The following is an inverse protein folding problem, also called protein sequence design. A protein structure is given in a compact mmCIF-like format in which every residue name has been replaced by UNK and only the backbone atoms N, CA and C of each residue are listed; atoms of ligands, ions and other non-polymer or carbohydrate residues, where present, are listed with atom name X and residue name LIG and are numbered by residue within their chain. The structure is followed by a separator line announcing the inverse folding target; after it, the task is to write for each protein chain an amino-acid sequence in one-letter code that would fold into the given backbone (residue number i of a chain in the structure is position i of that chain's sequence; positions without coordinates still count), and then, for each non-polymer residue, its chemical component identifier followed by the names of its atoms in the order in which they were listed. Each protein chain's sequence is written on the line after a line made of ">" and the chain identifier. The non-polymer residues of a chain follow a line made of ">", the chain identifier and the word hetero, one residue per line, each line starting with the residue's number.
data_IF_006392855773
#
_entry.id   IF_006392855773
#
_cell.length_a   1.000
_cell.length_b   1.000
_cell.length_c   1.000
_cell.angle_alpha   90.00
_cell.angle_beta   90.00
_cell.angle_gamma   90.00
#
_symmetry.space_group_name_H-M   'P 1'
#
loop_
_entity.id
_entity.type
_entity.pdbx_description
1 polymer ?
#
# COMPACT_ATOMS: atom_id res chain seq x y z
N UNK A 1 10.70 -1.71 9.27
CA UNK A 1 10.43 -1.00 9.82
C UNK A 1 9.07 -0.79 10.08
N UNK A 2 8.43 -0.87 10.88
CA UNK A 2 7.53 -1.44 11.76
C UNK A 2 6.84 0.22 11.98
N UNK A 3 5.75 0.69 10.64
CA UNK A 3 5.15 2.11 11.37
C UNK A 3 4.63 2.23 12.07
N UNK A 4 3.98 3.32 13.22
CA UNK A 4 2.67 3.71 13.79
C UNK A 4 1.52 2.86 13.65
N UNK A 5 1.69 2.95 12.26
CA UNK A 5 0.33 2.42 11.63
C UNK A 5 0.07 0.83 11.80
N UNK A 6 1.20 0.29 11.44
CA UNK A 6 1.50 -1.17 12.00
C UNK A 6 0.92 -1.63 13.19
N UNK A 7 1.41 -0.78 13.85
CA UNK A 7 1.20 -1.23 15.07
C UNK A 7 -0.27 -1.72 16.04
N UNK A 8 -0.77 -0.36 15.26
CA UNK A 8 -2.59 -0.01 15.48
C UNK A 8 -3.01 -1.31 14.52
N UNK A 9 -2.72 -1.89 14.20
CA UNK A 9 -3.61 -3.58 13.53
C UNK A 9 -3.02 -4.64 14.21
N UNK A 10 -2.17 -4.33 15.11
CA UNK A 10 -1.37 -5.41 16.54
C UNK A 10 -2.52 -5.14 17.42
N UNK A 11 -3.00 -3.87 17.56
CA UNK A 11 -4.03 -3.67 18.84
C UNK A 11 -5.39 -4.15 18.78
N UNK A 12 -5.87 -4.68 20.04
CA UNK A 12 -7.54 -4.40 20.06
C UNK A 12 -7.89 -3.34 19.46
N UNK A 13 -9.16 -3.57 19.20
CA UNK A 13 -10.04 -2.64 18.45
C UNK A 13 -10.42 -1.77 19.58
N UNK A 14 -10.69 -2.06 20.88
CA UNK A 14 -10.59 -0.74 22.07
C UNK A 14 -9.37 0.28 22.30
N UNK A 15 -8.50 -0.23 21.74
CA UNK A 15 -7.15 0.27 21.71
C UNK A 15 -6.81 1.24 20.16
N UNK A 16 -7.67 1.17 19.71
CA UNK A 16 -7.36 1.74 18.11
C UNK A 16 -7.92 3.10 18.27
N UNK A 17 -7.42 4.01 18.01
CA UNK A 17 -7.45 5.44 18.22
C UNK A 17 -8.10 5.55 16.81
N UNK A 18 -8.60 7.44 16.80
CA UNK A 18 -8.71 7.74 15.76
C UNK A 18 -7.69 8.04 14.68
N UNK A 19 -7.66 8.88 13.61
CA UNK A 19 -6.14 9.08 13.09
C UNK A 19 -6.06 10.78 13.59
N UNK A 20 -4.83 11.47 13.33
CA UNK A 20 -4.11 12.63 14.09
C UNK A 20 -5.33 13.69 14.35
N UNK A 21 -6.32 13.96 13.06
CA UNK A 21 -7.09 14.96 13.09
C UNK A 21 -8.23 14.99 14.30
N UNK A 22 -8.52 13.86 14.63
CA UNK A 22 -9.39 13.17 15.88
C UNK A 22 -8.36 13.27 17.22
N UNK A 23 -7.30 13.41 17.48
CA UNK A 23 -6.92 13.79 18.20
C UNK A 23 -6.20 12.27 19.05
N UNK A 24 -6.33 11.46 17.98
CA UNK A 24 -6.23 9.64 18.08
C UNK A 24 -7.77 9.19 18.72
N UNK A 25 -8.60 10.09 19.58
CA UNK A 25 -9.74 9.28 19.45
C UNK A 25 -10.48 8.52 18.93
N UNK A 26 -10.75 6.97 19.26
CA UNK A 26 -11.47 6.70 18.38
C UNK A 26 -12.94 7.39 17.91
N UNK A 27 -13.61 7.60 16.58
CA UNK A 27 -15.12 7.80 16.89
C UNK A 27 -15.77 6.27 16.35
N UNK A 28 -17.46 6.46 16.98
CA UNK A 28 -18.12 5.53 16.66
C UNK A 28 -18.56 5.48 15.28
N UNK A 29 -18.22 4.08 14.63
CA UNK A 29 -19.01 4.24 12.86
C UNK A 29 -20.22 5.17 12.97
N UNK A 30 -19.80 5.57 11.95
CA UNK A 30 -21.26 6.48 11.37
C UNK A 30 -20.73 8.07 11.74
N UNK A 31 -19.94 8.36 12.42
CA UNK A 31 -20.09 9.79 13.11
C UNK A 31 -18.76 11.08 12.63
N UNK A 32 -17.83 10.20 12.22
CA UNK A 32 -16.97 10.80 10.52
C UNK A 32 -16.10 10.16 10.17
N UNK A 33 -15.47 11.29 9.10
CA UNK A 33 -13.96 10.11 8.44
C UNK A 33 -14.01 9.48 8.09
N UNK A 34 -12.75 9.58 6.50
CA UNK A 34 -12.94 8.18 5.62
C UNK A 34 -13.14 7.00 5.93
N UNK A 35 -12.88 6.66 6.89
CA UNK A 35 -13.01 5.02 7.50
C UNK A 35 -15.00 4.76 7.12
N UNK A 36 -15.34 6.25 7.68
CA UNK A 36 -17.01 5.68 7.38
C UNK A 36 -17.45 5.71 6.02
N UNK A 37 -16.74 6.38 5.09
CA UNK A 37 -17.13 6.87 3.71
C UNK A 37 -17.44 5.32 2.56
N UNK A 38 -18.70 5.29 2.14
CA UNK A 38 -18.93 4.52 1.27
C UNK A 38 -18.88 4.60 -0.32
N UNK A 39 -18.87 5.53 -0.69
CA UNK A 39 -17.92 6.04 -2.05
C UNK A 39 -16.73 6.04 -2.50
N UNK A 40 -15.74 6.00 -0.92
CA UNK A 40 -14.64 6.28 -1.15
C UNK A 40 -14.28 4.73 0.13
N UNK A 41 -14.54 3.46 -0.31
CA UNK A 41 -14.21 2.14 0.48
C UNK A 41 -13.37 1.18 0.18
N UNK A 42 -13.08 0.16 0.64
CA UNK A 42 -12.79 -1.60 0.21
C UNK A 42 -14.02 -2.15 0.29
N UNK A 43 -13.97 -2.31 -0.91
CA UNK A 43 -15.00 -3.73 -1.25
C UNK A 43 -14.54 -5.14 -1.43
N UNK A 44 -15.14 -6.23 -0.74
CA UNK A 44 -14.90 -7.58 -1.13
C UNK A 44 -15.52 -8.10 -2.44
N UNK A 45 -14.90 -8.47 -3.05
CA UNK A 45 -15.39 -8.96 -4.47
C UNK A 45 -15.60 -10.36 -4.33
N UNK A 46 -16.26 -10.91 -5.29
CA UNK A 46 -16.97 -12.76 -5.23
C UNK A 46 -15.60 -13.43 -5.22
N UNK A 47 -14.24 -13.01 -5.30
CA UNK A 47 -13.21 -13.86 -5.69
C UNK A 47 -12.57 -13.37 -4.20
N UNK A 48 -13.17 -12.71 -3.26
CA UNK A 48 -12.52 -12.38 -1.60
C UNK A 48 -11.39 -11.61 -1.98
N UNK A 49 -10.81 -11.34 -3.41
CA UNK A 49 -10.27 -10.01 -3.25
C UNK A 49 -10.90 -8.85 -2.75
N UNK A 50 -10.31 -7.75 -3.02
CA UNK A 50 -10.62 -6.22 -2.59
C UNK A 50 -10.56 -5.53 -3.42
N UNK A 51 -11.46 -4.87 -3.91
CA UNK A 51 -11.15 -3.73 -4.93
C UNK A 51 -11.73 -2.24 -3.38
N UNK A 52 -10.65 -0.85 -4.01
CA UNK A 52 -11.18 0.09 -3.41
C UNK A 52 -11.93 0.81 -4.48
N UNK A 53 -13.02 1.41 -4.55
CA UNK A 53 -14.34 2.24 -5.25
C UNK A 53 -13.87 3.62 -4.99
N UNK A 54 -13.56 4.27 -5.68
CA UNK A 54 -13.21 5.98 -5.11
C UNK A 54 -14.29 6.69 -6.43
N UNK A 55 -15.62 6.45 -5.96
CA UNK A 55 -16.84 7.42 -6.76
C UNK A 55 -17.41 8.80 -5.62
N UNK A 56 -16.48 9.10 -4.97
CA UNK A 56 -16.48 10.00 -4.60
C UNK A 56 -17.35 11.65 -5.44
N UNK A 57 -17.02 11.95 -6.36
CA UNK A 57 -17.65 12.79 -7.25
C UNK A 57 -18.45 12.53 -7.85
N UNK A 58 -19.89 13.32 -7.93
CA UNK A 58 -20.92 13.06 -8.57
C UNK A 58 -20.85 12.17 -9.99
N UNK A 59 -20.05 12.44 -10.91
CA UNK A 59 -19.95 11.99 -12.35
C UNK A 59 -19.85 10.69 -12.07
N UNK A 60 -18.67 10.22 -11.35
CA UNK A 60 -18.01 8.49 -11.21
C UNK A 60 -19.17 8.10 -10.23
N UNK A 61 -19.92 8.23 -9.79
CA UNK A 61 -20.90 8.19 -8.78
C UNK A 61 -22.15 7.80 -9.91
N UNK A 62 -22.20 8.37 -10.69
CA UNK A 62 -23.86 8.25 -11.49
C UNK A 62 -23.25 7.36 -12.80
N UNK A 63 -22.35 7.44 -12.83
CA UNK A 63 -21.48 6.41 -13.89
C UNK A 63 -21.60 4.84 -13.39
N UNK A 64 -21.08 4.61 -12.33
CA UNK A 64 -21.32 3.40 -11.33
C UNK A 64 -22.70 3.19 -11.40
N UNK A 65 -23.13 3.98 -10.86
CA UNK A 65 -24.75 3.03 -10.82
C UNK A 65 -26.26 3.00 -11.86
N UNK A 66 -25.32 3.56 -13.04
CA UNK A 66 -25.68 3.06 -14.74
C UNK A 66 -25.09 1.55 -15.17
N UNK A 67 -23.95 1.47 -15.05
CA UNK A 67 -23.42 0.51 -15.51
C UNK A 67 -23.24 -0.34 -13.81
N UNK A 68 -23.87 -0.54 -12.98
CA UNK A 68 -24.60 -1.96 -12.21
C UNK A 68 -26.24 -2.18 -12.12
N UNK A 69 -26.54 -0.94 -13.29
CA UNK A 69 -28.14 -1.29 -12.76
C UNK A 69 -28.99 -1.27 -12.17
N UNK A 70 -28.20 0.20 -11.21
CA UNK A 70 -28.96 0.38 -10.04
C UNK A 70 -29.15 2.12 -9.73
N UNK A 71 -29.56 2.64 -11.15
CA UNK A 71 -29.88 3.86 -10.78
C UNK A 71 -30.77 4.51 -9.98
N UNK A 72 -31.88 3.73 -9.52
CA UNK A 72 -32.05 3.89 -7.82
C UNK A 72 -31.37 4.91 -6.83
N UNK A 73 -30.03 4.39 -6.67
CA UNK A 73 -29.50 4.35 -5.80
C UNK A 73 -28.96 5.86 -5.92
N UNK A 74 -28.60 5.89 -6.91
CA UNK A 74 -28.08 7.45 -7.67
C UNK A 74 -29.00 8.58 -7.78
N UNK A 75 -30.21 8.20 -8.13
CA UNK A 75 -31.84 9.16 -7.52
C UNK A 75 -32.04 9.21 -5.99
N UNK A 76 -31.25 8.39 -5.35
CA UNK A 76 -31.60 8.37 -3.83
C UNK A 76 -30.99 9.29 -2.81
N UNK A 77 -29.56 9.14 -3.82
CA UNK A 77 -28.23 10.11 -3.06
C UNK A 77 -27.52 10.13 -3.96
N UNK A 78 -27.96 11.34 -5.02
CA UNK A 78 -27.12 11.95 -6.02
C UNK A 78 -25.77 12.66 -5.51
N UNK A 79 -25.45 12.85 -4.31
CA UNK A 79 -24.19 13.49 -3.95
C UNK A 79 -24.01 15.17 -4.23
N UNK A 80 -23.48 15.29 -3.49
CA UNK A 80 -23.00 17.30 -3.78
C UNK A 80 -22.44 17.02 -5.21
N UNK A 81 -22.31 18.58 -5.34
CA UNK A 81 -21.45 19.22 -6.32
C UNK A 81 -19.60 19.25 -6.60
N UNK A 82 -19.23 19.06 -5.26
CA UNK A 82 -17.96 18.29 -4.86
C UNK A 82 -18.32 17.26 -4.40
N UNK A 83 -16.97 16.64 -4.01
CA UNK A 83 -16.46 15.09 -3.43
C UNK A 83 -17.23 14.53 -2.19
N UNK A 84 -17.97 13.61 -2.22
CA UNK A 84 -19.39 13.30 -1.28
C UNK A 84 -19.22 11.30 -1.00
N UNK A 85 -18.14 11.83 -0.06
CA UNK A 85 -18.05 10.33 0.49
C UNK A 85 -19.42 9.17 0.98
N UNK A 86 -20.18 9.96 0.88
CA UNK A 86 -21.36 9.42 1.64
C UNK A 86 -21.53 8.90 3.32
N UNK A 87 -20.69 9.40 3.77
CA UNK A 87 -20.06 8.93 5.16
C UNK A 87 -21.12 8.68 6.34
N UNK A 88 -21.23 8.23 6.85
CA UNK A 88 -22.61 6.96 7.78
C UNK A 88 -23.79 6.41 7.16
N UNK A 89 -23.62 6.50 5.67
CA UNK A 89 -24.44 5.96 4.85
C UNK A 89 -24.44 4.22 5.25
N UNK A 90 -25.13 3.87 6.15
CA UNK A 90 -24.88 2.24 6.31
C UNK A 90 -25.80 1.42 5.44
N UNK A 91 -27.29 2.14 4.92
CA UNK A 91 -27.56 1.06 4.12
C UNK A 91 -27.36 1.37 2.87
N UNK A 92 -26.30 2.42 2.08
CA UNK A 92 -25.88 2.03 0.73
C UNK A 92 -24.93 1.27 1.09
N UNK A 93 -23.99 1.55 1.65
CA UNK A 93 -22.74 0.85 2.20
C UNK A 93 -22.99 -0.85 1.86
N UNK A 94 -24.22 -1.44 2.92
CA UNK A 94 -25.21 -2.68 2.55
C UNK A 94 -25.29 -3.07 1.47
N UNK A 95 -25.63 -2.13 0.36
CA UNK A 95 -26.06 -2.29 -0.85
C UNK A 95 -24.91 -2.65 -1.78
N UNK A 96 -23.96 -1.81 -1.65
CA UNK A 96 -22.53 -1.35 -2.11
C UNK A 96 -21.79 -2.66 -1.82
N UNK A 97 -21.66 -3.23 -0.75
CA UNK A 97 -20.98 -4.70 -0.37
C UNK A 97 -21.56 -5.98 -1.29
N UNK A 98 -23.28 -5.86 -1.32
CA UNK A 98 -23.64 -7.11 -2.18
C UNK A 98 -23.61 -6.67 -3.52
N UNK A 99 -23.96 -5.80 -4.31
CA UNK A 99 -23.03 -5.17 -5.55
C UNK A 99 -22.14 -6.04 -6.18
N UNK A 100 -21.22 -5.57 -5.06
CA UNK A 100 -19.52 -6.10 -5.26
C UNK A 100 -19.46 -7.10 -5.06
N UNK A 101 -19.86 -8.07 -4.79
CA UNK A 101 -19.98 -9.33 -4.31
C UNK A 101 -20.43 -10.08 -5.63
N UNK A 102 -21.01 -9.45 -6.58
CA UNK A 102 -21.26 -10.12 -7.79
C UNK A 102 -20.28 -10.43 -8.89
N UNK A 103 -19.14 -9.80 -8.60
CA UNK A 103 -18.10 -9.86 -9.41
C UNK A 103 -16.66 -10.17 -9.50
N UNK A 104 -15.80 -10.62 -9.85
CA UNK A 104 -14.19 -10.64 -9.29
C UNK A 104 -13.66 -9.52 -9.61
N UNK A 105 -12.58 -9.33 -8.46
CA UNK A 105 -12.22 -8.02 -8.30
C UNK A 105 -11.74 -7.56 -9.97
N UNK A 106 -10.99 -8.33 -10.43
CA UNK A 106 -10.67 -8.24 -11.89
C UNK A 106 -11.76 -7.39 -12.66
N UNK A 107 -12.84 -8.08 -12.93
CA UNK A 107 -13.68 -7.49 -13.66
C UNK A 107 -14.20 -5.88 -12.82
N UNK A 108 -14.47 -5.90 -11.92
CA UNK A 108 -14.66 -4.48 -11.25
C UNK A 108 -13.70 -3.77 -11.82
N UNK A 109 -12.34 -3.95 -11.90
CA UNK A 109 -11.15 -3.22 -11.92
C UNK A 109 -11.44 -2.60 -13.40
N UNK A 110 -12.06 -3.99 -14.28
CA UNK A 110 -11.89 -3.37 -15.91
C UNK A 110 -13.21 -2.69 -15.96
N UNK A 111 -14.86 -2.91 -15.79
CA UNK A 111 -15.48 -2.21 -15.62
C UNK A 111 -15.59 -0.66 -14.99
N UNK A 112 -14.62 -0.39 -14.20
CA UNK A 112 -14.16 0.83 -14.07
C UNK A 112 -13.39 1.62 -15.01
N UNK A 113 -12.50 1.10 -15.57
CA UNK A 113 -11.85 1.57 -16.96
C UNK A 113 -12.94 1.75 -18.17
N UNK A 114 -13.93 0.66 -18.22
CA UNK A 114 -14.64 0.48 -19.39
C UNK A 114 -15.82 2.05 -19.50
N UNK A 115 -16.05 2.53 -18.04
CA UNK A 115 -16.87 3.49 -17.72
C UNK A 115 -16.66 4.48 -17.00
N UNK A 116 -15.23 4.92 -16.87
CA UNK A 116 -14.75 6.13 -16.63
C UNK A 116 -15.04 6.09 -14.63
N UNK A 117 -15.23 5.11 -14.11
CA UNK A 117 -14.97 4.69 -12.31
C UNK A 117 -13.90 4.40 -11.45
N UNK A 118 -13.28 5.06 -11.05
CA UNK A 118 -12.04 4.65 -10.22
C UNK A 118 -12.47 3.71 -9.56
N UNK A 119 -12.30 2.31 -10.04
CA UNK A 119 -11.96 1.06 -9.56
C UNK A 119 -10.51 0.31 -9.58
N UNK A 120 -10.08 0.33 -8.16
CA UNK A 120 -8.75 -0.81 -8.48
C UNK A 120 -8.41 -1.19 -7.26
N UNK A 121 -7.47 -2.42 -7.59
CA UNK A 121 -7.29 -3.74 -6.59
C UNK A 121 -6.46 -3.11 -6.07
N UNK A 122 -6.78 -4.06 -4.86
CA UNK A 122 -5.88 -3.82 -3.09
C UNK A 122 -4.97 -4.59 -3.41
N UNK A 123 -4.24 -4.45 -3.78
CA UNK A 123 -2.73 -5.21 -3.71
C UNK A 123 -2.25 -5.81 -2.32
N UNK A 124 -2.26 -7.04 -2.00
CA UNK A 124 -1.21 -7.59 -0.93
C UNK A 124 0.28 -7.24 -1.05
N UNK A 125 1.07 -7.05 -0.28
CA UNK A 125 2.52 -7.49 -0.44
C UNK A 125 2.85 -8.84 -2.01
N UNK A 126 1.98 -9.58 -1.48
CA UNK A 126 2.50 -10.92 -2.48
C UNK A 126 1.80 -10.45 -3.56
N UNK A 127 0.93 -10.32 -3.96
CA UNK A 127 0.03 -9.57 -5.47
C UNK A 127 0.50 -8.76 -5.95
N UNK A 128 1.12 -7.25 -5.11
CA UNK A 128 2.36 -6.28 -5.97
C UNK A 128 2.96 -6.79 -6.66
N UNK A 129 4.09 -7.49 -6.82
CA UNK A 129 4.87 -8.30 -7.41
C UNK A 129 4.44 -8.62 -8.77
N UNK A 130 3.24 -9.25 -8.65
CA UNK A 130 2.38 -9.31 -9.80
C UNK A 130 1.47 -8.24 -10.66
N UNK A 131 1.35 -7.54 -10.38
CA UNK A 131 1.16 -6.11 -10.69
C UNK A 131 1.55 -5.15 -11.98
N UNK A 132 0.98 -5.32 -12.83
CA UNK A 132 1.64 -4.61 -14.47
C UNK A 132 2.43 -3.42 -14.11
N UNK A 133 1.85 -2.71 -13.54
CA UNK A 133 1.96 -1.29 -13.95
C UNK A 133 3.04 -1.08 -12.27
N UNK A 134 3.12 -1.62 -11.17
CA UNK A 134 3.84 -1.73 -10.10
C UNK A 134 5.34 -2.74 -11.10
N UNK A 135 5.46 -3.90 -11.39
CA UNK A 135 6.15 -4.14 -12.50
C UNK A 135 6.77 -3.10 -13.76
N UNK A 136 6.35 -2.20 -14.55
CA UNK A 136 6.88 -1.48 -15.86
C UNK A 136 7.10 -0.07 -14.49
N UNK A 137 6.34 0.16 -13.68
CA UNK A 137 7.49 1.29 -13.08
C UNK A 137 8.42 0.87 -11.81
N UNK A 138 8.92 -0.56 -11.65
CA UNK A 138 9.38 -0.60 -10.03
C UNK A 138 9.84 -2.16 -10.75
N UNK A 139 10.36 -2.17 -11.79
CA UNK A 139 10.80 -3.69 -11.95
C UNK A 139 11.92 -4.42 -10.89
N UNK A 140 11.85 -5.30 -10.34
CA UNK A 140 12.13 -6.18 -9.15
C UNK A 140 13.50 -6.19 -9.39
N UNK A 141 14.41 -6.27 -8.33
CA UNK A 141 16.10 -6.68 -8.64
C UNK A 141 15.71 -7.76 -8.11
N UNK A 142 16.98 -8.77 -9.57
CA UNK A 142 16.11 -10.05 -8.94
C UNK A 142 17.44 -10.72 -7.86
N UNK A 143 17.11 -11.90 -7.62
CA UNK A 143 17.92 -12.80 -6.40
C UNK A 143 18.94 -12.71 -6.53
N UNK A 144 19.05 -13.21 -7.79
CA UNK A 144 20.83 -13.72 -8.30
C UNK A 144 21.52 -12.46 -8.14
N UNK A 145 20.95 -11.54 -7.87
CA UNK A 145 21.87 -10.22 -7.69
C UNK A 145 22.37 -9.67 -6.48
N UNK A 146 21.34 -10.04 -5.92
CA UNK A 146 21.49 -9.69 -3.72
C UNK A 146 21.29 -10.82 -3.17
N UNK A 147 20.86 -12.41 -3.57
CA UNK A 147 20.57 -12.91 -2.84
C UNK A 147 19.04 -13.04 -2.60
N UNK A 148 18.36 -12.41 -2.72
CA UNK A 148 16.54 -12.43 -2.41
C UNK A 148 16.42 -11.07 -3.17
N UNK A 149 14.80 -11.46 -3.84
CA UNK A 149 14.06 -10.36 -4.79
C UNK A 149 13.88 -9.37 -3.79
N UNK A 150 14.42 -8.00 -4.10
CA UNK A 150 14.30 -6.52 -3.34
C UNK A 150 13.11 -5.87 -4.26
N UNK A 151 12.77 -5.02 -3.70
CA UNK A 151 12.17 -3.86 -4.30
C UNK A 151 13.07 -2.48 -4.41
N UNK A 152 13.07 -1.94 -5.79
CA UNK A 152 13.70 -0.92 -6.15
C UNK A 152 13.44 0.67 -5.39
N UNK A 153 14.15 1.62 -5.31
CA UNK A 153 13.62 2.32 -4.48
C UNK A 153 12.68 3.48 -4.87
N UNK A 154 11.48 3.67 -4.29
CA UNK A 154 10.66 4.27 -5.05
C UNK A 154 10.69 5.90 -5.37
N UNK A 155 11.69 6.10 -5.29
CA UNK A 155 12.23 7.65 -5.60
C UNK A 155 13.06 7.54 -7.27
N UNK A 156 11.76 8.37 -8.14
CA UNK A 156 12.93 8.63 -9.19
C UNK A 156 13.66 9.70 -9.10
N UNK A 157 14.82 10.25 -9.81
CA UNK A 157 15.31 11.27 -10.01
C UNK A 157 14.78 11.01 -11.74
N UNK A 158 15.21 12.96 -11.59
CA UNK A 158 14.73 13.33 -13.23
C UNK A 158 16.64 12.99 -13.96
N UNK A 159 17.31 13.77 -13.12
CA UNK A 159 18.78 13.96 -13.58
C UNK A 159 19.85 12.77 -12.82
N UNK A 160 19.48 12.25 -11.85
CA UNK A 160 20.73 11.35 -11.22
C UNK A 160 19.99 10.22 -11.49
N UNK A 161 21.18 9.13 -12.07
CA UNK A 161 20.83 7.47 -12.12
C UNK A 161 20.83 6.64 -10.53
N UNK A 162 19.65 6.57 -10.01
CA UNK A 162 20.13 6.09 -8.77
C UNK A 162 20.90 4.50 -8.80
N UNK A 163 21.91 4.85 -8.17
CA UNK A 163 22.33 3.25 -8.26
C UNK A 163 21.78 1.77 -7.83
N UNK A 164 22.18 0.90 -8.64
CA UNK A 164 21.64 -0.33 -8.10
C UNK A 164 22.03 -0.70 -6.89
N UNK A 165 21.40 -0.80 -5.91
CA UNK A 165 22.01 -1.42 -4.99
C UNK A 165 23.04 -3.10 -4.84
N UNK A 166 23.87 -3.22 -3.86
CA UNK A 166 24.90 -4.01 -3.50
C UNK A 166 24.55 -4.98 -2.93
N UNK A 167 24.72 -6.42 -3.35
CA UNK A 167 24.65 -7.35 -2.16
C UNK A 167 25.09 -6.74 -0.69
N UNK A 168 24.54 -7.30 0.27
CA UNK A 168 25.37 -6.91 1.91
C UNK A 168 25.93 -7.44 1.93
N UNK A 169 26.93 -6.80 2.91
CA UNK A 169 28.57 -7.22 3.20
C UNK A 169 28.18 -8.80 3.98
N UNK A 170 28.92 -9.44 3.80
CA UNK A 170 28.68 -10.35 5.34
C UNK A 170 29.62 -10.00 6.56
N UNK A 171 29.46 -10.72 7.73
CA UNK A 171 30.39 -10.55 8.45
C UNK A 171 31.66 -10.15 8.68
N UNK A 172 32.58 -9.31 8.96
CA UNK A 172 34.30 -9.36 8.85
C UNK A 172 34.73 -8.68 7.08
N UNK A 173 33.34 -8.85 6.40
CA UNK A 173 34.39 -8.64 5.24
C UNK A 173 34.96 -7.14 4.96
N UNK A 174 34.84 -6.55 5.44
CA UNK A 174 35.12 -5.36 5.13
C UNK A 174 35.99 -4.59 6.74
N UNK A 175 36.51 -5.67 7.29
CA UNK A 175 37.51 -5.77 8.41
C UNK A 175 38.84 -4.94 8.37
N UNK A 176 39.12 -5.80 7.65
CA UNK A 176 41.03 -4.61 6.91
C UNK A 176 41.13 -3.68 6.47
N UNK A 177 39.82 -3.49 5.61
CA UNK A 177 39.70 -2.17 4.51
C UNK A 177 39.54 -1.11 5.85
N UNK A 178 38.63 -1.46 6.51
CA UNK A 178 38.35 -0.19 7.88
C UNK A 178 39.31 -0.24 8.69
N UNK A 179 40.21 -1.13 9.27
CA UNK A 179 41.52 -1.33 9.91
C UNK A 179 42.85 -0.50 9.49
N UNK A 180 43.01 -0.48 8.07
CA UNK A 180 43.76 0.40 7.36
C UNK A 180 43.65 1.67 6.92
N UNK A 181 42.14 2.12 6.02
CA UNK A 181 41.99 3.24 5.61
C UNK A 181 41.36 3.81 6.52
N UNK A 182 40.64 3.87 7.50
CA UNK A 182 39.90 4.43 8.74
C UNK A 182 40.85 4.63 9.99
N UNK A 183 41.56 3.68 10.42
CA UNK A 183 42.00 3.46 11.50
C UNK A 183 43.67 3.42 10.93
N UNK A 184 44.35 3.59 10.22
CA UNK A 184 45.75 3.69 9.51
C UNK A 184 46.69 2.75 10.21
N UNK A 185 46.16 1.45 10.27
CA UNK A 185 46.55 0.00 10.70
C UNK A 185 47.76 -0.44 9.52
N UNK A 186 48.65 -1.15 10.13
CA UNK A 186 49.22 -1.18 9.20
C UNK A 186 49.26 -3.21 8.84
N UNK A 187 49.82 -3.82 8.22
CA UNK A 187 49.66 -5.50 7.94
C UNK A 187 50.08 -6.12 9.42
N UNK A 188 51.07 -5.69 10.17
CA UNK A 188 51.27 -6.25 10.95
C UNK A 188 50.73 -6.29 12.38
N UNK A 189 50.40 -5.07 12.41
CA UNK A 189 49.30 -4.49 13.62
C UNK A 189 47.89 -5.51 13.51
N UNK A 190 47.36 -5.68 12.53
CA UNK A 190 46.11 -5.97 11.85
C UNK A 190 46.54 -7.75 11.93
N UNK A 191 47.71 -8.37 11.19
CA UNK A 191 48.00 -9.89 11.77
C UNK A 191 47.79 -9.88 13.76
N UNK A 192 48.65 -9.14 14.36
CA UNK A 192 48.64 -9.22 15.39
C UNK A 192 46.96 -9.22 16.01
N UNK A 193 46.30 -8.31 15.78
CA UNK A 193 44.87 -8.68 15.98
C UNK A 193 43.68 -9.95 16.32
N UNK A 194 44.05 -10.23 14.77
CA UNK A 194 43.58 -11.74 14.38
C UNK A 194 44.46 -13.01 14.93
N UNK A 195 45.72 -12.59 15.69
CA UNK A 195 46.28 -13.55 16.53
C UNK A 195 45.80 -13.74 18.16
N UNK A 196 45.52 -12.33 18.62
CA UNK A 196 45.04 -12.09 19.85
C UNK A 196 43.51 -12.39 19.96
N UNK A 197 42.73 -13.48 18.83
CA UNK A 197 41.35 -13.66 18.70
C UNK A 197 40.53 -12.03 19.12
N UNK A 198 40.69 -10.93 18.59
CA UNK A 198 40.18 -9.53 18.87
C UNK A 198 39.34 -9.36 17.60
N UNK A 199 39.80 -9.67 16.83
CA UNK A 199 38.79 -10.09 15.29
C UNK A 199 38.71 -11.34 15.09
N UNK A 200 37.46 -11.41 14.94
CA UNK A 200 36.42 -12.87 14.57
C UNK A 200 36.80 -13.42 13.45
#
# INVERSE_FOLDING_TARGET
>A
LRSETWKAYERPESEVTGNASDNYERRAPGTAGMRDGVRYQFYEASDQQYVLLQASEREFWENFCRAVDRYDLFEAHPGAKFADHAVGNLPLRRELRDIFRTRTAREWVQLGLDVNVPIVSVNTPQTLADDPQFQDRFPWIPAERLGCDQLPSPIKFLDVEVPVPTKAPTVGQHTDEVLREVLGYDDARIAALRESGALG
#
